data_IF_743876743368
#
_entry.id   IF_743876743368
#
_cell.length_a   1.000
_cell.length_b   1.000
_cell.length_c   1.000
_cell.angle_alpha   90.00
_cell.angle_beta   90.00
_cell.angle_gamma   90.00
#
_symmetry.space_group_name_H-M   'P 1'
#
loop_
_entity.id
_entity.type
_entity.pdbx_description
1 polymer ?
#
# COMPACT_ATOMS: atom_id res chain seq x y z
N UNK A 1 13.70 10.60 -22.71
CA UNK A 1 13.95 9.55 -22.74
C UNK A 1 12.63 9.80 -23.83
N UNK A 2 12.48 9.32 -25.10
CA UNK A 2 11.07 9.50 -26.24
C UNK A 2 9.88 8.82 -25.85
N UNK A 3 8.88 9.50 -26.03
CA UNK A 3 7.75 8.16 -25.75
C UNK A 3 7.51 7.12 -26.39
N UNK A 4 7.64 7.32 -27.86
CA UNK A 4 7.92 6.35 -28.70
C UNK A 4 8.50 5.27 -28.06
N UNK A 5 10.23 5.41 -28.22
CA UNK A 5 10.51 4.36 -27.21
C UNK A 5 10.52 3.99 -25.84
N UNK A 6 9.59 4.72 -25.25
CA UNK A 6 9.10 3.92 -23.70
C UNK A 6 7.63 3.07 -24.14
N UNK A 7 7.05 3.45 -25.14
CA UNK A 7 5.67 2.82 -25.75
C UNK A 7 5.96 1.63 -26.26
N UNK A 8 6.89 1.39 -26.83
CA UNK A 8 8.13 0.46 -27.80
C UNK A 8 8.46 -0.97 -26.37
N UNK A 9 9.23 -0.26 -25.60
CA UNK A 9 9.50 -1.20 -24.54
C UNK A 9 8.36 -1.60 -23.22
N UNK A 10 7.49 -0.88 -23.44
CA UNK A 10 5.97 -1.11 -22.62
C UNK A 10 5.44 -2.29 -23.26
N UNK A 11 5.17 -2.62 -24.78
CA UNK A 11 4.44 -3.54 -25.30
C UNK A 11 5.26 -4.43 -25.64
N UNK A 12 6.33 -4.43 -25.55
CA UNK A 12 7.71 -5.84 -25.43
C UNK A 12 7.45 -6.24 -23.83
N UNK A 13 8.04 -5.58 -22.89
CA UNK A 13 7.68 -6.34 -21.32
C UNK A 13 6.53 -6.91 -21.29
N UNK A 14 5.35 -6.14 -21.70
CA UNK A 14 4.05 -6.80 -21.21
C UNK A 14 3.94 -7.99 -21.97
N UNK A 15 3.98 -8.26 -23.60
CA UNK A 15 4.38 -8.91 -24.34
C UNK A 15 5.21 -10.36 -23.49
N UNK A 16 6.33 -9.97 -23.08
CA UNK A 16 7.29 -10.83 -22.27
C UNK A 16 6.79 -11.32 -20.98
N UNK A 17 5.17 -10.91 -20.53
CA UNK A 17 4.16 -11.32 -19.09
C UNK A 17 3.19 -12.29 -20.15
N UNK A 18 2.79 -11.91 -21.54
CA UNK A 18 2.15 -12.84 -21.83
C UNK A 18 0.65 -12.18 -21.96
N UNK A 19 1.02 -10.88 -22.09
CA UNK A 19 0.03 -9.53 -22.00
C UNK A 19 0.08 -8.92 -22.95
N UNK A 20 -1.16 -8.33 -24.19
CA UNK A 20 -0.79 -8.43 -25.42
C UNK A 20 -1.34 -6.64 -25.37
N UNK A 21 -0.36 -6.23 -25.93
CA UNK A 21 -0.26 -4.02 -26.14
C UNK A 21 -0.06 -4.16 -27.56
N UNK A 22 -1.09 -2.76 -27.83
CA UNK A 22 -1.13 -2.41 -28.73
C UNK A 22 -1.44 -0.46 -29.11
N UNK A 23 -0.93 0.10 -30.07
CA UNK A 23 -1.69 1.62 -30.39
C UNK A 23 -2.63 1.38 -31.11
N UNK A 24 -3.69 2.04 -30.17
CA UNK A 24 -4.86 2.45 -31.29
C UNK A 24 -5.27 3.78 -31.28
N UNK A 25 -6.41 4.55 -32.23
CA UNK A 25 -6.75 5.20 -32.29
C UNK A 25 -7.98 5.32 -31.61
N UNK A 26 -8.17 6.68 -30.42
CA UNK A 26 -9.51 6.99 -29.95
C UNK A 26 -10.02 8.34 -29.78
N UNK A 27 -11.34 8.56 -29.72
CA UNK A 27 -11.22 10.11 -29.40
C UNK A 27 -11.17 10.74 -27.92
N UNK A 28 -10.57 11.71 -28.24
CA UNK A 28 -10.17 12.38 -27.29
C UNK A 28 -11.28 13.17 -26.81
N UNK A 29 -11.38 12.74 -25.29
CA UNK A 29 -12.56 12.98 -24.39
C UNK A 29 -12.56 14.28 -23.89
N UNK A 30 -11.60 14.85 -24.25
CA UNK A 30 -11.30 16.28 -23.77
C UNK A 30 -11.36 16.91 -24.62
N UNK A 31 -11.65 16.81 -25.92
CA UNK A 31 -11.71 17.81 -27.28
C UNK A 31 -13.02 17.62 -28.23
N UNK A 32 -14.01 18.54 -27.93
CA UNK A 32 -15.18 18.90 -28.43
C UNK A 32 -14.92 18.42 -29.79
N UNK A 33 -14.44 18.15 -30.81
CA UNK A 33 -14.06 18.25 -32.25
C UNK A 33 -13.95 16.63 -32.62
N UNK A 34 -13.73 15.65 -31.13
CA UNK A 34 -13.32 14.39 -31.82
C UNK A 34 -12.52 13.88 -32.12
N UNK A 35 -11.22 14.34 -31.92
CA UNK A 35 -10.20 14.04 -32.77
C UNK A 35 -9.41 12.92 -32.05
N UNK A 36 -8.98 12.18 -33.30
CA UNK A 36 -8.24 10.86 -32.68
C UNK A 36 -6.58 10.93 -32.09
N UNK A 37 -6.61 10.72 -30.89
CA UNK A 37 -5.32 10.40 -30.10
C UNK A 37 -4.89 8.85 -30.34
N UNK A 38 -3.74 8.85 -30.46
CA UNK A 38 -2.95 8.01 -29.93
C UNK A 38 -2.67 7.28 -28.75
N UNK A 39 -3.67 6.09 -28.36
CA UNK A 39 -3.49 5.12 -26.82
C UNK A 39 -2.88 3.93 -27.08
N UNK A 40 -2.55 3.37 -25.67
CA UNK A 40 -1.98 2.46 -25.74
C UNK A 40 -2.61 1.43 -24.90
N UNK A 41 -3.06 0.79 -26.10
CA UNK A 41 -4.36 -0.24 -25.31
C UNK A 41 -3.82 -1.41 -24.73
N UNK A 42 -4.45 -1.62 -23.73
CA UNK A 42 -3.99 -3.15 -22.49
C UNK A 42 -5.39 -4.28 -22.64
N UNK A 43 -5.83 -4.59 -23.56
CA UNK A 43 -7.20 -4.79 -23.63
C UNK A 43 -7.66 -6.19 -22.55
N UNK A 44 -6.83 -6.61 -22.31
CA UNK A 44 -7.12 -7.64 -21.11
C UNK A 44 -6.98 -6.86 -19.92
N UNK A 45 -6.74 -6.11 -20.36
CA UNK A 45 -7.06 -5.29 -18.61
C UNK A 45 -7.23 -3.72 -18.32
N UNK A 46 -8.12 -3.82 -19.57
CA UNK A 46 -9.07 -2.43 -19.95
C UNK A 46 -10.82 -2.33 -19.60
N UNK A 47 -11.49 -1.76 -19.13
CA UNK A 47 -12.87 -1.70 -18.41
C UNK A 47 -13.67 -1.17 -19.99
N UNK A 48 -14.83 -1.58 -19.82
CA UNK A 48 -15.69 -1.40 -21.07
C UNK A 48 -15.98 0.14 -21.91
N UNK A 49 -15.11 1.48 -20.71
CA UNK A 49 -14.64 2.85 -21.29
C UNK A 49 -13.79 2.75 -21.87
N UNK A 50 -12.74 1.61 -21.99
CA UNK A 50 -11.38 1.63 -22.49
C UNK A 50 -10.12 1.70 -21.47
N UNK A 51 -10.49 2.45 -20.16
CA UNK A 51 -9.50 3.00 -18.96
C UNK A 51 -8.73 1.75 -18.30
N UNK A 52 -7.82 1.94 -18.12
CA UNK A 52 -6.76 0.82 -16.96
C UNK A 52 -7.80 0.43 -16.03
N UNK A 53 -8.00 -0.72 -16.02
CA UNK A 53 -9.44 -1.78 -14.90
C UNK A 53 -7.64 -1.84 -13.64
N UNK A 54 -8.05 -1.19 -12.82
CA UNK A 54 -6.95 -1.17 -11.38
C UNK A 54 -7.31 -3.03 -10.79
N UNK A 55 -8.73 -3.74 -10.98
CA UNK A 55 -8.50 -4.65 -10.53
C UNK A 55 -7.39 -5.85 -11.33
N UNK A 56 -7.26 -5.70 -12.68
CA UNK A 56 -6.39 -6.24 -13.61
C UNK A 56 -5.50 -6.18 -13.46
N UNK A 57 -4.82 -4.54 -12.93
CA UNK A 57 -3.59 -4.35 -12.54
C UNK A 57 -3.08 -4.93 -11.45
N UNK A 58 -3.67 -4.91 -10.15
CA UNK A 58 -3.59 -5.38 -9.28
C UNK A 58 -4.12 -6.97 -8.49
N UNK A 59 -4.07 -7.68 -9.79
CA UNK A 59 -4.28 -9.06 -10.25
C UNK A 59 -3.26 -9.69 -10.80
N UNK A 60 -2.41 -8.46 -11.29
CA UNK A 60 -0.98 -9.07 -11.85
C UNK A 60 -0.40 -8.85 -10.83
N UNK A 61 0.25 -7.83 -10.17
CA UNK A 61 0.96 -7.64 -9.01
C UNK A 61 0.24 -8.68 -7.96
N UNK A 62 -0.64 -9.50 -7.67
CA UNK A 62 -0.95 -10.26 -7.10
C UNK A 62 -0.44 -12.11 -7.69
N UNK A 63 -0.44 -12.01 -8.66
CA UNK A 63 -0.12 -12.69 -9.50
C UNK A 63 1.67 -12.92 -9.13
N UNK A 64 2.26 -12.02 -8.96
CA UNK A 64 3.64 -12.08 -8.80
C UNK A 64 4.07 -12.76 -7.70
N UNK A 65 3.28 -11.93 -6.44
CA UNK A 65 3.36 -11.93 -5.03
C UNK A 65 2.70 -13.37 -3.83
N UNK A 66 1.69 -13.64 -4.78
CA UNK A 66 0.46 -14.64 -3.66
C UNK A 66 1.38 -15.76 -3.38
N UNK A 67 2.48 -16.42 -3.88
CA UNK A 67 3.21 -17.63 -3.43
C UNK A 67 4.50 -17.21 -2.42
N UNK A 68 4.39 -15.30 -1.65
CA UNK A 68 5.55 -15.11 -1.45
C UNK A 68 4.64 -13.74 -0.65
N UNK A 69 3.92 -14.19 0.23
CA UNK A 69 3.66 -12.92 1.08
C UNK A 69 4.09 -12.13 1.61
N UNK A 70 5.42 -11.91 2.48
CA UNK A 70 6.39 -11.58 2.48
C UNK A 70 7.09 -10.70 1.99
N UNK A 71 6.75 -10.67 1.00
CA UNK A 71 7.72 -9.59 -0.03
C UNK A 71 6.78 -8.75 -1.05
N UNK A 72 7.57 -7.62 -1.21
CA UNK A 72 6.74 -6.32 -1.98
C UNK A 72 7.58 -6.63 -3.50
N UNK A 73 6.68 -5.83 -4.39
CA UNK A 73 6.83 -5.77 -5.91
C UNK A 73 7.02 -4.01 -5.96
N UNK A 74 8.43 -3.75 -5.96
CA UNK A 74 9.24 -2.39 -6.26
C UNK A 74 8.55 -2.23 -7.75
N UNK A 75 8.19 -1.12 -8.27
CA UNK A 75 7.74 -0.94 -9.52
C UNK A 75 8.67 0.67 -9.81
N UNK A 76 9.51 0.74 -10.73
CA UNK A 76 10.73 1.97 -10.51
C UNK A 76 10.64 2.49 -12.23
N UNK A 77 11.53 3.61 -12.37
CA UNK A 77 12.26 3.80 -13.59
C UNK A 77 13.35 3.65 -13.32
N UNK A 78 13.97 2.79 -14.84
CA UNK A 78 15.82 2.87 -14.54
C UNK A 78 16.71 4.20 -14.16
N UNK A 79 17.20 4.38 -13.01
CA UNK A 79 18.02 5.80 -13.03
C UNK A 79 16.98 6.53 -12.48
N UNK A 80 15.92 6.27 -11.81
CA UNK A 80 15.33 7.88 -11.12
C UNK A 80 15.07 7.19 -9.53
N UNK A 81 14.91 7.77 -9.03
CA UNK A 81 14.95 7.77 -7.50
C UNK A 81 13.62 7.60 -6.61
N UNK A 82 12.56 6.85 -7.47
CA UNK A 82 11.50 6.93 -7.37
C UNK A 82 10.79 5.34 -7.57
N UNK A 83 9.75 5.12 -6.83
CA UNK A 83 8.88 3.84 -6.82
C UNK A 83 7.96 4.12 -6.23
N UNK A 84 6.79 3.23 -6.54
CA UNK A 84 5.95 2.31 -6.32
C UNK A 84 6.27 1.08 -5.41
N UNK A 85 5.94 1.07 -4.09
CA UNK A 85 5.88 -0.09 -4.04
C UNK A 85 4.58 -0.96 -3.18
N UNK A 86 4.44 -2.52 -3.86
CA UNK A 86 3.50 -2.51 -3.09
C UNK A 86 3.32 -4.20 -2.77
N UNK A 87 2.96 -4.45 -1.56
CA UNK A 87 3.02 -5.48 -0.87
C UNK A 87 1.70 -5.67 0.20
N UNK A 88 1.60 -6.87 0.89
CA UNK A 88 0.09 -7.25 1.65
C UNK A 88 0.74 -6.78 2.89
N UNK A 89 -0.57 -6.05 3.54
CA UNK A 89 -0.64 -5.87 5.11
C UNK A 89 -0.34 -6.78 5.62
N UNK A 90 1.54 -6.72 6.71
CA UNK A 90 2.21 -7.86 7.76
C UNK A 90 1.21 -8.62 8.33
N UNK A 91 -0.06 -7.78 8.75
CA UNK A 91 -1.10 -8.24 9.72
C UNK A 91 -1.94 -9.39 9.18
N UNK A 92 -2.17 -8.88 7.61
CA UNK A 92 -3.33 -10.06 7.14
C UNK A 92 -1.83 -11.41 7.05
N UNK A 93 -0.85 -11.09 6.65
CA UNK A 93 -0.08 -12.17 6.35
C UNK A 93 -0.26 -13.12 8.06
N UNK A 94 0.39 -12.29 8.76
CA UNK A 94 0.34 -12.82 9.99
C UNK A 94 -0.67 -13.89 10.61
N UNK A 95 -1.62 -13.21 10.56
CA UNK A 95 -3.36 -14.04 10.48
C UNK A 95 -3.47 -15.38 9.45
N UNK A 96 -2.58 -15.39 8.98
CA UNK A 96 -2.83 -16.48 7.58
C UNK A 96 -3.78 -16.65 6.83
N UNK A 97 -4.48 -15.07 6.59
CA UNK A 97 -5.67 -14.67 5.88
C UNK A 97 -5.30 -15.10 4.51
N UNK A 98 -6.21 -15.81 3.66
CA UNK A 98 -6.07 -16.11 2.00
C UNK A 98 -6.42 -14.43 1.66
N UNK A 99 -5.34 -14.50 1.12
CA UNK A 99 -5.15 -13.11 0.75
C UNK A 99 -4.79 -13.40 -1.28
N UNK A 100 -6.17 -11.72 -1.50
CA UNK A 100 -6.67 -11.36 -3.08
C UNK A 100 -5.85 -9.93 -3.57
N UNK A 101 -5.85 -9.81 -4.61
CA UNK A 101 -6.12 -8.91 -5.23
C UNK A 101 -6.06 -7.34 -4.80
N UNK A 102 -7.30 -7.47 -3.84
CA UNK A 102 -7.68 -6.38 -2.85
C UNK A 102 -7.03 -6.12 -1.19
N UNK A 103 -6.19 -7.40 -0.93
CA UNK A 103 -5.32 -7.04 0.03
C UNK A 103 -4.47 -6.00 -0.32
N UNK A 104 -3.72 -5.55 -1.20
CA UNK A 104 -2.61 -5.03 -1.90
C UNK A 104 -2.63 -3.59 -1.25
N UNK A 105 -1.74 -3.22 -0.46
CA UNK A 105 -1.30 -1.63 -0.36
C UNK A 105 -0.27 -1.69 -1.33
N UNK A 106 0.21 -0.14 -1.38
CA UNK A 106 0.92 0.85 -2.23
C UNK A 106 1.01 1.83 -0.99
N UNK A 107 2.38 1.97 -1.76
CA UNK A 107 3.37 3.27 -1.02
C UNK A 107 4.75 3.87 -2.67
N UNK A 108 3.91 4.84 -2.73
CA UNK A 108 4.96 5.87 -3.83
C UNK A 108 5.57 6.54 -3.01
N UNK A 109 7.02 6.58 -3.41
CA UNK A 109 8.19 7.19 -2.57
C UNK A 109 9.47 7.75 -3.33
N UNK A 110 9.46 8.83 -2.97
CA UNK A 110 10.85 9.84 -4.08
C UNK A 110 12.47 9.23 -3.62
N UNK A 111 12.56 8.71 -2.33
CA UNK A 111 13.67 7.74 -1.69
C UNK A 111 13.66 6.51 -2.21
N UNK A 112 13.45 6.19 -3.16
CA UNK A 112 13.23 5.25 -3.99
C UNK A 112 13.18 3.39 -2.30
N UNK A 113 13.52 2.85 -2.68
CA UNK A 113 12.80 1.35 -1.94
C UNK A 113 13.71 1.47 -0.36
N UNK A 114 14.76 2.99 -0.54
CA UNK A 114 15.67 2.91 0.89
C UNK A 114 14.38 3.72 2.00
N UNK A 115 13.35 4.19 0.80
CA UNK A 115 12.41 4.99 2.11
C UNK A 115 11.45 4.40 2.49
N UNK A 116 11.41 3.12 1.86
CA UNK A 116 9.98 2.27 2.40
C UNK A 116 9.64 2.65 4.00
N UNK A 117 8.39 2.97 4.09
CA UNK A 117 7.69 2.73 5.60
C UNK A 117 6.40 2.05 5.28
N UNK A 118 6.42 1.03 6.43
CA UNK A 118 5.19 0.00 6.46
C UNK A 118 4.05 1.09 7.39
N UNK A 119 4.37 2.08 7.82
CA UNK A 119 3.30 3.04 7.99
C UNK A 119 2.65 4.09 7.34
N UNK A 120 3.59 4.43 5.89
CA UNK A 120 2.69 5.24 4.41
C UNK A 120 2.35 4.36 3.76
N UNK A 121 2.30 3.15 4.04
CA UNK A 121 1.48 1.97 2.83
C UNK A 121 -0.01 2.27 2.98
N UNK A 122 -0.51 2.97 1.96
CA UNK A 122 -2.07 2.75 1.63
C UNK A 122 -2.79 1.87 1.21
N UNK A 123 -4.02 1.51 1.63
CA UNK A 123 -4.85 0.96 0.74
C UNK A 123 -5.28 1.41 -0.16
N UNK A 124 -5.02 0.55 -1.04
CA UNK A 124 -5.56 1.30 -3.06
C UNK A 124 -7.21 1.92 -2.57
N UNK A 125 -7.58 3.04 -2.88
CA UNK A 125 -8.85 3.71 -3.17
C UNK A 125 -9.16 3.86 -4.38
N UNK A 126 -10.19 3.40 -5.13
CA UNK A 126 -10.33 3.62 -6.43
C UNK A 126 -10.56 5.26 -6.71
N UNK A 127 -11.11 5.95 -6.09
CA UNK A 127 -11.08 7.60 -5.82
C UNK A 127 -9.85 8.08 -6.32
N UNK A 128 -8.83 7.47 -5.91
CA UNK A 128 -7.27 7.78 -6.30
C UNK A 128 -6.89 7.21 -7.44
N UNK A 129 -7.08 6.10 -8.01
CA UNK A 129 -7.12 5.72 -9.24
C UNK A 129 -7.35 5.85 -10.50
N UNK A 130 -6.34 6.93 -11.53
CA UNK A 130 -7.09 6.93 -12.67
C UNK A 130 -5.63 6.68 -13.69
N UNK A 131 -5.73 5.51 -14.31
CA UNK A 131 -4.68 5.07 -15.40
C UNK A 131 -3.38 4.40 -14.46
N UNK A 132 -3.56 4.34 -13.00
CA UNK A 132 -2.34 4.36 -12.52
C UNK A 132 -2.10 5.39 -10.93
N UNK A 133 -0.68 4.97 -10.34
CA UNK A 133 -0.71 6.05 -9.44
C UNK A 133 -0.13 7.52 -9.97
N UNK A 134 0.67 8.43 -9.14
CA UNK A 134 1.11 9.26 -8.97
C UNK A 134 2.81 8.70 -9.87
N UNK A 135 3.19 9.54 -10.43
CA UNK A 135 4.61 9.62 -11.34
C UNK A 135 6.11 10.44 -11.47
N UNK A 136 6.84 9.91 -11.56
CA UNK A 136 7.74 11.36 -11.21
C UNK A 136 7.80 11.91 -12.54
N UNK A 137 8.27 12.80 -11.89
CA UNK A 137 8.66 14.52 -12.88
C UNK A 137 9.10 13.95 -14.03
N UNK A 138 9.99 13.25 -14.32
CA UNK A 138 10.56 12.76 -15.37
C UNK A 138 9.75 11.78 -16.31
N UNK A 139 8.77 11.21 -15.76
CA UNK A 139 7.88 10.91 -16.90
C UNK A 139 6.33 11.65 -16.76
N UNK A 140 6.34 12.57 -15.85
CA UNK A 140 5.05 13.78 -16.34
C UNK A 140 4.69 14.06 -17.60
N UNK A 141 5.62 13.81 -18.89
CA UNK A 141 5.31 14.64 -20.53
C UNK A 141 4.68 13.74 -20.80
N UNK A 142 4.64 12.55 -20.59
CA UNK A 142 3.96 10.92 -20.90
C UNK A 142 2.54 10.68 -20.69
N UNK A 143 1.85 10.14 -21.32
CA UNK A 143 0.13 9.77 -21.02
C UNK A 143 0.42 9.00 -19.62
N UNK A 144 -0.28 9.16 -18.58
CA UNK A 144 -0.05 8.53 -17.13
C UNK A 144 -0.42 6.95 -17.62
N UNK A 145 -1.02 6.50 -18.43
CA UNK A 145 -1.31 5.02 -18.49
C UNK A 145 0.45 4.65 -19.01
N UNK A 146 0.89 5.01 -19.89
CA UNK A 146 2.36 4.79 -20.59
C UNK A 146 3.30 5.05 -19.15
N UNK A 147 3.20 5.66 -18.66
CA UNK A 147 4.49 6.06 -17.24
C UNK A 147 4.16 5.28 -16.33
N UNK A 148 3.05 4.86 -16.07
CA UNK A 148 2.94 3.82 -14.69
C UNK A 148 2.74 2.02 -15.68
N UNK A 149 2.80 2.06 -16.81
CA UNK A 149 2.71 0.54 -17.08
C UNK A 149 4.22 0.69 -17.63
N UNK A 150 5.11 1.66 -17.60
CA UNK A 150 6.48 1.93 -17.59
C UNK A 150 7.24 1.87 -16.55
N UNK A 151 6.65 1.85 -15.68
CA UNK A 151 6.75 1.68 -13.84
C UNK A 151 6.93 0.44 -13.62
N UNK A 152 5.37 0.03 -13.76
CA UNK A 152 4.91 -1.15 -13.62
C UNK A 152 6.02 -2.55 -14.23
N UNK A 153 6.35 -2.42 -15.35
CA UNK A 153 6.88 -3.32 -16.11
C UNK A 153 8.40 -3.56 -16.18
N UNK A 154 8.88 -2.59 -15.44
CA UNK A 154 10.10 -2.17 -14.94
C UNK A 154 10.23 -2.51 -13.69
N UNK A 155 9.07 -3.83 -12.64
CA UNK A 155 9.08 -4.33 -11.38
C UNK A 155 10.23 -5.38 -10.95
N UNK A 156 10.77 -4.82 -9.86
CA UNK A 156 11.83 -6.15 -9.19
C UNK A 156 10.48 -6.83 -8.14
N UNK A 157 11.08 -7.98 -7.01
CA UNK A 157 10.23 -8.47 -6.23
C UNK A 157 11.40 -8.58 -5.30
N UNK A 158 11.14 -7.83 -4.50
CA UNK A 158 12.38 -7.67 -2.86
C UNK A 158 11.47 -7.79 -1.50
N UNK A 159 13.02 -8.23 -0.99
CA UNK A 159 12.89 -8.30 0.45
C UNK A 159 12.03 -7.00 1.03
N UNK A 160 11.36 -6.78 2.00
CA UNK A 160 10.54 -5.54 2.30
C UNK A 160 11.18 -5.43 3.79
N UNK A 161 11.36 -5.07 4.23
CA UNK A 161 12.43 -4.69 5.50
C UNK A 161 11.30 -5.11 6.73
N UNK A 162 11.78 -6.06 7.93
CA UNK A 162 10.41 -6.21 9.02
C UNK A 162 9.62 -5.49 9.60
N UNK A 163 8.97 -5.51 9.89
CA UNK A 163 8.29 -4.73 10.32
C UNK A 163 8.48 -4.10 12.35
N UNK A 164 9.11 -2.87 12.77
CA UNK A 164 9.77 -2.52 13.99
C UNK A 164 9.10 -3.16 14.70
N UNK A 165 9.22 -3.60 15.91
CA UNK A 165 8.25 -3.88 17.58
C UNK A 165 8.04 -2.63 17.58
N UNK A 166 6.83 -2.27 18.38
CA UNK A 166 6.20 -1.32 19.12
C UNK A 166 7.43 -1.09 20.63
N UNK A 167 7.62 -0.24 21.16
CA UNK A 167 8.25 -0.50 22.57
C UNK A 167 7.56 0.65 23.48
N UNK A 168 7.22 0.14 24.92
CA UNK A 168 6.70 1.08 25.92
C UNK A 168 6.30 2.03 26.03
N UNK A 169 7.82 2.60 25.57
CA UNK A 169 8.39 4.19 25.55
C UNK A 169 8.25 5.00 24.30
N UNK A 170 8.16 4.64 23.17
CA UNK A 170 7.21 5.30 21.78
C UNK A 170 5.48 5.25 22.09
N UNK A 171 5.19 3.88 23.21
CA UNK A 171 3.42 4.45 23.26
C UNK A 171 3.36 4.98 24.35
N UNK A 172 4.11 5.44 25.41
CA UNK A 172 3.90 6.13 26.30
C UNK A 172 4.29 7.94 25.84
N UNK A 173 5.50 7.67 25.28
CA UNK A 173 5.77 9.42 24.32
C UNK A 173 4.55 9.52 23.21
N UNK A 174 3.98 8.92 22.41
CA UNK A 174 2.69 8.92 21.67
C UNK A 174 1.97 9.88 22.58
N UNK A 175 1.23 8.92 23.78
CA UNK A 175 0.20 9.55 24.69
C UNK A 175 0.58 11.02 25.43
N UNK A 176 1.81 11.37 25.83
CA UNK A 176 2.47 12.44 25.87
C UNK A 176 2.81 13.57 24.97
N UNK A 177 2.83 13.45 23.89
CA UNK A 177 2.79 14.14 23.03
C UNK A 177 1.52 15.33 22.72
N UNK A 178 0.35 14.87 23.30
CA UNK A 178 -0.69 15.87 23.59
C UNK A 178 -1.71 15.37 22.38
N UNK A 179 -1.67 14.87 21.06
CA UNK A 179 -2.32 14.47 19.74
C UNK A 179 -3.30 13.35 20.14
N UNK A 180 -2.77 12.44 21.46
CA UNK A 180 -4.04 11.22 21.32
C UNK A 180 -4.93 11.51 22.57
N UNK A 181 -5.35 12.82 23.12
CA UNK A 181 -5.67 13.60 24.63
C UNK A 181 -6.52 12.02 25.39
N UNK A 182 -7.46 11.04 24.56
CA UNK A 182 -8.56 10.43 25.08
C UNK A 182 -8.02 9.21 25.12
N UNK A 183 -6.13 8.79 24.53
CA UNK A 183 -5.73 7.59 24.48
C UNK A 183 -5.64 7.18 22.83
N UNK A 184 -4.70 6.18 23.03
CA UNK A 184 -4.53 5.45 21.44
C UNK A 184 -5.92 4.32 21.44
N UNK A 185 -6.14 4.34 20.27
CA UNK A 185 -7.19 3.60 19.85
C UNK A 185 -6.59 1.64 20.19
N UNK A 186 -7.40 0.89 20.55
CA UNK A 186 -6.93 -0.95 20.50
C UNK A 186 -8.25 -0.97 20.35
N UNK A 187 -8.46 -1.93 19.36
CA UNK A 187 -9.08 -3.29 18.77
C UNK A 187 -9.67 -4.10 19.92
N UNK A 188 -10.96 -3.40 20.17
CA UNK A 188 -11.18 -5.20 21.24
C UNK A 188 -12.01 -6.06 20.97
N UNK A 189 -12.47 -6.98 21.54
CA UNK A 189 -13.07 -8.28 20.79
C UNK A 189 -14.65 -8.16 20.64
N UNK A 190 -15.19 -7.39 21.11
CA UNK A 190 -16.13 -6.40 20.23
C UNK A 190 -16.18 -5.40 19.78
N UNK A 191 -16.86 -5.44 18.65
CA UNK A 191 -16.72 -4.19 17.86
C UNK A 191 -17.52 -3.10 18.08
N UNK A 192 -18.48 -3.30 19.12
CA UNK A 192 -19.14 -1.99 19.87
C UNK A 192 -18.37 -1.63 21.20
N UNK A 193 -17.30 -2.35 21.42
CA UNK A 193 -16.66 -2.28 22.67
C UNK A 193 -15.35 -0.98 22.08
N UNK A 194 -15.39 0.15 22.81
CA UNK A 194 -14.08 0.87 22.64
C UNK A 194 -13.13 1.21 23.67
N UNK A 195 -11.50 0.22 22.91
CA UNK A 195 -10.73 0.11 24.33
C UNK A 195 -9.60 1.16 23.99
N UNK A 196 -9.15 1.52 24.59
CA UNK A 196 -8.18 2.49 24.43
C UNK A 196 -6.60 2.37 25.75
N UNK A 197 -5.75 2.51 24.61
CA UNK A 197 -4.33 2.53 25.47
C UNK A 197 -4.27 4.14 26.39
N UNK A 198 -3.90 3.84 27.85
CA UNK A 198 -4.02 5.12 28.48
C UNK A 198 -1.84 5.76 29.92
N UNK A 199 -2.16 6.33 29.98
CA UNK A 199 -1.23 6.46 30.75
C UNK A 199 -2.24 6.57 32.11
N UNK A 200 -1.43 5.83 32.94
CA UNK A 200 -1.88 6.02 34.40
C UNK A 200 -1.06 6.98 35.43
N UNK A 201 -1.67 7.65 36.38
CA UNK A 201 -1.61 8.32 37.10
C UNK A 201 -0.24 8.68 37.77
N UNK A 202 0.65 6.51 37.06
CA UNK A 202 2.38 6.75 37.71
C UNK A 202 2.88 6.62 36.17
N UNK A 203 2.59 6.99 34.97
CA UNK A 203 3.03 7.44 33.96
C UNK A 203 3.06 6.09 33.47
N UNK A 204 2.50 5.02 33.78
CA UNK A 204 2.83 3.53 32.93
C UNK A 204 1.04 3.30 32.05
N UNK A 205 1.74 2.67 31.41
CA UNK A 205 0.59 2.25 30.32
C UNK A 205 -0.47 1.40 30.87
N UNK A 206 -1.50 1.84 30.50
CA UNK A 206 -3.00 0.99 30.71
C UNK A 206 -4.05 0.82 29.87
N UNK A 207 -4.79 -0.83 29.34
CA UNK A 207 -5.69 -0.50 28.67
C UNK A 207 -6.95 -0.20 29.72
N UNK A 208 -7.51 0.48 28.79
CA UNK A 208 -9.13 0.83 29.71
C UNK A 208 -10.27 0.40 28.75
N UNK A 209 -10.57 -0.38 28.90
CA UNK A 209 -12.16 -0.85 28.30
C UNK A 209 -13.26 -0.37 28.79
N UNK A 210 -14.18 0.29 27.70
CA UNK A 210 -15.21 1.10 27.96
C UNK A 210 -16.29 0.58 28.78
N UNK A 211 -16.76 -0.78 28.30
CA UNK A 211 -17.69 -1.50 28.05
C UNK A 211 -17.67 -1.76 30.18
N UNK A 212 -16.91 -2.21 30.60
CA UNK A 212 -16.75 -2.54 31.92
C UNK A 212 -15.95 -1.54 32.74
N UNK A 213 -15.49 -0.18 32.61
CA UNK A 213 -14.47 0.21 33.37
C UNK A 213 -13.39 -0.31 33.77
N UNK A 214 -12.94 -1.40 32.83
CA UNK A 214 -11.89 -1.84 33.47
C UNK A 214 -10.30 -1.76 33.19
N UNK A 215 -9.47 -1.78 33.82
CA UNK A 215 -7.85 -1.00 33.72
C UNK A 215 -7.01 -2.38 33.67
N UNK A 216 -6.24 -2.65 32.28
CA UNK A 216 -5.29 -3.96 32.54
C UNK A 216 -3.77 -3.18 32.46
N UNK A 217 -2.72 -3.30 33.21
CA UNK A 217 -1.54 -2.93 33.12
C UNK A 217 -0.79 -3.78 31.72
N UNK A 218 -0.44 -2.33 31.17
CA UNK A 218 0.29 -2.73 29.76
C UNK A 218 1.79 -2.84 30.10
N UNK A 219 2.44 -3.91 29.61
CA UNK A 219 4.30 -3.69 29.66
C UNK A 219 4.70 -4.44 28.59
N UNK A 220 6.19 -4.10 28.23
CA UNK A 220 7.13 -4.63 27.17
C UNK A 220 6.46 -6.08 27.34
N UNK A 221 6.07 -6.88 28.39
CA UNK A 221 5.99 -8.47 27.14
C UNK A 221 4.35 -8.88 27.01
N UNK A 222 3.64 -7.65 26.67
CA UNK A 222 2.64 -7.39 25.82
C UNK A 222 2.93 -7.31 24.33
N UNK A 223 4.28 -6.87 24.06
CA UNK A 223 4.96 -6.68 23.01
C UNK A 223 5.28 -7.24 22.08
N UNK A 224 5.11 -8.14 21.12
CA UNK A 224 6.09 -8.18 20.19
C UNK A 224 7.08 -8.45 19.51
N UNK A 225 7.68 -9.20 18.69
CA UNK A 225 8.32 -8.76 17.52
C UNK A 225 7.83 -8.28 16.25
N UNK A 226 6.67 -8.77 16.01
CA UNK A 226 5.97 -8.07 14.47
C UNK A 226 5.48 -7.25 14.60
N UNK A 227 5.73 -5.98 15.86
CA UNK A 227 5.28 -4.64 16.45
C UNK A 227 3.90 -4.76 16.67
N UNK A 228 2.71 -5.72 17.11
CA UNK A 228 1.79 -6.10 17.83
C UNK A 228 2.05 -5.97 19.17
N UNK A 229 1.03 -5.43 19.87
CA UNK A 229 0.64 -5.12 21.02
C UNK A 229 -0.25 -6.04 21.32
N UNK A 230 -0.27 -7.56 22.22
CA UNK A 230 -1.00 -8.26 22.32
C UNK A 230 -1.76 -8.51 23.87
N UNK A 231 -2.52 -9.02 24.42
CA UNK A 231 -2.95 -9.20 25.07
C UNK A 231 -4.15 -10.83 25.63
N UNK A 232 -3.52 -11.65 26.22
CA UNK A 232 -4.45 -13.00 26.14
C UNK A 232 -4.65 -13.23 24.81
N UNK A 233 -3.63 -13.42 23.71
CA UNK A 233 -3.39 -13.80 22.60
C UNK A 233 -4.37 -13.13 21.26
N UNK A 234 -4.90 -11.70 21.74
CA UNK A 234 -5.74 -10.96 21.07
C UNK A 234 -4.73 -9.49 20.41
N UNK A 235 -4.15 -9.71 19.36
CA UNK A 235 -3.78 -8.08 19.02
C UNK A 235 -4.35 -6.89 18.83
N UNK A 236 -4.40 -5.94 19.98
CA UNK A 236 -4.93 -4.97 20.28
C UNK A 236 -4.58 -3.61 19.29
N UNK A 237 -3.15 -4.17 18.72
CA UNK A 237 -2.52 -2.11 18.03
C UNK A 237 -1.57 -3.07 17.26
N UNK A 238 -1.34 -2.70 15.84
CA UNK A 238 -0.06 -2.68 15.22
C UNK A 238 0.35 -1.90 14.73
N UNK A 239 2.12 -2.02 14.23
CA UNK A 239 2.76 -0.57 14.33
C UNK A 239 2.29 -0.01 12.86
N UNK A 240 1.27 -0.57 11.95
CA UNK A 240 1.34 -0.51 10.40
C UNK A 240 -0.45 -0.07 10.33
N UNK A 241 -1.03 0.30 12.00
CA UNK A 241 -2.61 0.45 11.60
C UNK A 241 -2.74 0.82 12.95
N UNK A 242 -3.29 2.42 13.28
CA UNK A 242 -3.92 2.79 14.62
C UNK A 242 -3.19 3.34 15.94
N UNK A 243 -1.56 3.33 15.09
CA UNK A 243 -0.20 3.88 15.89
C UNK A 243 0.01 5.51 15.34
#
# INVERSE_FOLDING_TARGET
>A
MTESKVISEVVQKLAAEGIEAVMVKRPDEDEEDGDLIDVLSVPAWELADGQLCRKAFYGFIHAKLASRPTKGLVASVPGVNYCDVYGYSPVAVDDGRVLDCWDLNVLSTDSGVEGFSWQEMVEADDSAWWEGWDVPTELQHLPRRVANLYMLMNYEIVDLPPVQPLSEQELIEALKSGKHRDGLFCHGTDLNDRWTLRLSERESLVLHKLSDGSFTPIDQTHIDSKGRLVLDGQVLMHRCWDF
#
